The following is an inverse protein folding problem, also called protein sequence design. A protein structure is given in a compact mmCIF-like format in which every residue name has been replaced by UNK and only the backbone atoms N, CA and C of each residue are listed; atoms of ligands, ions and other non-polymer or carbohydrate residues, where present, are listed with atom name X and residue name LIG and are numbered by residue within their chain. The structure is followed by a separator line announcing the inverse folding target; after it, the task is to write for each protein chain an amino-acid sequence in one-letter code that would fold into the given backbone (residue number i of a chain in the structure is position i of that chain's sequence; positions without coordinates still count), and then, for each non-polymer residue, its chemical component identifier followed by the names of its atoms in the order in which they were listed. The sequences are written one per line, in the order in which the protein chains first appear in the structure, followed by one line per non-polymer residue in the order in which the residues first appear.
data_IF_299427030000
#
_entry.id   IF_299427030000
#
_cell.length_a   1.000
_cell.length_b   1.000
_cell.length_c   1.000
_cell.angle_alpha   90.00
_cell.angle_beta   90.00
_cell.angle_gamma   90.00
#
_symmetry.space_group_name_H-M   'P 1'
#
loop_
_entity.id
_entity.type
_entity.pdbx_description
1 polymer ?
#
# COMPACT_ATOMS: atom_id res chain seq x y z
N UNK A 1 -5.33 -5.38 -3.02
CA UNK A 1 -6.22 -4.38 -2.23
C UNK A 1 -6.55 -3.08 -3.61
N UNK A 2 -7.47 -2.86 -3.67
CA UNK A 2 -8.25 -1.99 -4.44
C UNK A 2 -8.11 -0.60 -4.03
N UNK A 3 -8.21 -0.18 -5.20
CA UNK A 3 -8.42 1.55 -5.03
C UNK A 3 -8.84 2.36 -4.11
N UNK A 4 -10.24 2.02 -3.94
CA UNK A 4 -11.69 2.22 -3.05
C UNK A 4 -12.35 0.38 -3.02
N UNK A 5 -13.09 1.18 -1.45
CA UNK A 5 -13.18 0.20 -0.89
C UNK A 5 -12.31 -0.83 0.39
N UNK A 6 -13.47 -2.29 -0.08
CA UNK A 6 -12.51 -3.54 0.66
C UNK A 6 -12.52 -2.97 2.51
N UNK A 7 -13.61 -2.19 3.12
CA UNK A 7 -13.89 -2.15 4.27
C UNK A 7 -15.43 -2.09 4.38
N UNK A 8 -15.98 -2.54 5.62
CA UNK A 8 -17.33 -2.13 6.13
C UNK A 8 -17.34 -0.52 6.53
N UNK A 9 -18.26 -0.08 5.73
CA UNK A 9 -18.33 1.85 6.30
C UNK A 9 -19.01 1.98 7.61
N UNK A 10 -19.93 0.97 8.38
CA UNK A 10 -20.45 1.12 9.08
C UNK A 10 -19.81 0.46 10.62
N UNK A 11 -18.84 0.13 10.20
CA UNK A 11 -18.59 -0.85 11.28
C UNK A 11 -17.20 0.28 11.89
N UNK A 12 -16.41 0.03 13.28
CA UNK A 12 -14.97 1.17 13.55
C UNK A 12 -13.76 0.56 12.97
N UNK A 13 -13.28 0.56 13.02
CA UNK A 13 -11.78 0.19 12.31
C UNK A 13 -11.34 -1.51 12.98
N UNK A 14 -11.42 -1.50 14.66
CA UNK A 14 -11.44 -2.54 14.81
C UNK A 14 -12.29 -3.61 15.00
N UNK A 15 -13.72 -2.90 14.62
CA UNK A 15 -14.62 -4.32 14.26
C UNK A 15 -14.18 -4.89 12.80
N UNK A 16 -13.79 -4.01 11.75
CA UNK A 16 -13.57 -4.47 10.30
C UNK A 16 -12.50 -5.30 10.53
N UNK A 17 -11.55 -5.22 11.61
CA UNK A 17 -10.17 -6.05 11.34
C UNK A 17 -10.57 -7.47 12.16
N UNK A 18 -11.69 -7.57 12.92
CA UNK A 18 -12.23 -8.74 13.68
C UNK A 18 -12.67 -9.51 13.24
N UNK A 19 -14.09 -8.64 12.31
CA UNK A 19 -14.73 -9.34 11.12
C UNK A 19 -13.78 -10.30 10.30
N UNK A 20 -12.90 -9.55 9.30
CA UNK A 20 -11.94 -10.37 8.41
C UNK A 20 -11.35 -11.50 9.12
N UNK A 21 -10.51 -11.31 10.73
CA UNK A 21 -9.88 -11.77 11.39
C UNK A 21 -10.51 -13.09 12.02
N UNK A 22 -11.67 -12.92 12.18
CA UNK A 22 -12.29 -14.06 13.14
C UNK A 22 -12.52 -15.24 11.47
N UNK A 23 -13.11 -14.62 10.19
CA UNK A 23 -12.93 -15.74 9.47
C UNK A 23 -11.44 -16.67 8.83
N UNK A 24 -10.11 -15.86 9.19
CA UNK A 24 -8.96 -16.13 8.87
C UNK A 24 -8.50 -17.09 10.00
N UNK A 25 -8.25 -16.67 11.11
CA UNK A 25 -7.75 -17.03 12.12
C UNK A 25 -8.29 -17.77 13.23
N UNK A 26 -8.70 -18.10 13.14
CA UNK A 26 -9.27 -19.67 14.51
C UNK A 26 -8.86 -19.44 15.52
N UNK A 27 -7.41 -19.55 16.50
CA UNK A 27 -7.49 -19.15 17.40
C UNK A 27 -7.54 -17.78 17.67
N UNK A 28 -8.42 -17.35 18.75
CA UNK A 28 -8.88 -15.85 19.29
C UNK A 28 -7.62 -15.30 20.42
N UNK A 29 -6.55 -15.73 20.58
CA UNK A 29 -5.69 -15.47 21.26
C UNK A 29 -4.36 -14.72 20.31
N UNK A 30 -4.16 -15.63 19.03
CA UNK A 30 -3.36 -15.30 18.08
C UNK A 30 -4.00 -13.88 16.95
N UNK A 31 -5.17 -14.44 16.76
CA UNK A 31 -5.88 -13.27 16.76
C UNK A 31 -6.05 -11.92 17.14
N UNK A 32 -6.46 -11.78 18.29
CA UNK A 32 -6.29 -10.61 18.94
C UNK A 32 -4.85 -9.99 19.11
N UNK A 33 -3.67 -10.85 19.11
CA UNK A 33 -2.28 -10.54 18.96
C UNK A 33 -1.85 -9.72 17.46
N UNK A 34 -2.65 -10.24 17.01
CA UNK A 34 -2.06 -10.29 15.15
C UNK A 34 -2.73 -8.94 14.76
N UNK A 35 -4.00 -8.33 15.24
CA UNK A 35 -5.13 -7.49 15.01
C UNK A 35 -4.61 -6.30 15.90
N UNK A 36 -4.06 -6.51 17.28
CA UNK A 36 -3.30 -5.34 17.87
C UNK A 36 -2.08 -4.96 17.36
N UNK A 37 -1.40 -6.21 16.85
CA UNK A 37 0.42 -5.65 15.57
C UNK A 37 0.22 -4.61 15.07
N UNK A 38 -1.13 -5.37 14.19
CA UNK A 38 -1.49 -4.41 12.46
C UNK A 38 -2.20 -3.09 12.93
N UNK A 39 -2.84 -2.61 13.96
CA UNK A 39 -3.19 -1.71 14.31
C UNK A 39 -1.87 -0.66 14.98
N UNK A 40 -1.28 -0.97 15.44
CA UNK A 40 0.16 -0.02 15.68
C UNK A 40 1.17 -0.35 14.86
N UNK A 41 1.35 -1.31 14.38
CA UNK A 41 2.58 -1.32 12.87
C UNK A 41 1.98 -0.36 11.70
N UNK A 42 0.74 0.00 11.65
CA UNK A 42 0.22 1.15 10.90
C UNK A 42 -0.14 2.18 11.35
N UNK A 43 0.19 2.66 12.84
CA UNK A 43 -0.44 3.92 13.41
C UNK A 43 -1.43 4.33 12.90
N UNK A 44 -2.68 3.06 13.54
CA UNK A 44 -4.23 3.45 13.96
C UNK A 44 -4.61 3.13 15.20
N UNK A 45 -4.23 3.18 16.34
CA UNK A 45 -4.37 3.16 17.51
C UNK A 45 -5.10 4.24 18.00
N UNK A 46 -5.22 5.88 17.84
CA UNK A 46 -6.06 6.53 17.80
C UNK A 46 -7.31 6.75 17.57
N UNK A 47 -7.17 5.80 16.07
CA UNK A 47 -8.67 6.31 15.71
C UNK A 47 -9.51 4.55 15.32
N UNK A 48 -9.04 3.56 16.30
CA UNK A 48 -9.66 1.99 16.54
C UNK A 48 -10.78 1.89 16.49
N UNK A 49 -11.67 2.45 17.57
CA UNK A 49 -13.08 2.68 17.58
C UNK A 49 -13.41 3.79 17.02
N UNK A 50 -12.97 4.35 15.85
CA UNK A 50 -13.41 5.46 14.86
C UNK A 50 -14.26 4.56 13.92
N UNK A 51 -15.59 4.72 13.29
CA UNK A 51 -16.29 4.18 12.05
C UNK A 51 -15.52 4.06 11.12
N UNK A 52 -15.11 3.68 10.05
CA UNK A 52 -14.60 3.40 8.84
C UNK A 52 -14.87 4.41 7.95
N UNK A 53 -16.01 4.88 7.96
CA UNK A 53 -16.93 6.06 7.39
C UNK A 53 -16.33 7.30 7.85
N UNK A 54 -15.60 7.44 8.93
CA UNK A 54 -15.12 9.38 9.61
C UNK A 54 -13.58 9.24 8.92
N UNK A 55 -12.83 8.16 8.96
CA UNK A 55 -11.32 7.82 8.60
C UNK A 55 -10.96 8.93 7.70
N UNK A 56 -9.59 8.97 7.84
CA UNK A 56 -9.23 10.21 6.80
C UNK A 56 -9.25 9.06 5.32
N UNK A 57 -8.82 9.45 4.39
CA UNK A 57 -8.04 8.88 3.03
C UNK A 57 -6.99 8.14 3.10
N UNK A 58 -6.18 8.50 3.97
CA UNK A 58 -5.30 7.68 4.19
C UNK A 58 -5.24 6.61 5.59
N UNK A 59 -5.82 6.99 6.67
CA UNK A 59 -6.30 5.75 7.08
C UNK A 59 -6.97 5.03 6.65
N UNK A 60 -7.77 4.79 5.95
CA UNK A 60 -8.76 4.42 4.98
C UNK A 60 -7.78 3.38 4.30
N UNK A 61 -6.99 3.67 3.41
CA UNK A 61 -5.81 3.05 3.21
C UNK A 61 -5.10 1.44 3.85
N UNK A 62 -4.09 2.70 4.85
CA UNK A 62 -3.60 1.64 6.09
C UNK A 62 -4.92 0.67 6.29
N UNK A 63 -6.14 0.93 6.71
CA UNK A 63 -6.87 -0.14 7.04
C UNK A 63 -6.94 -1.39 5.98
N UNK A 64 -7.71 -1.12 4.90
CA UNK A 64 -7.32 -1.87 3.85
C UNK A 64 -6.26 -2.67 3.79
N UNK A 65 -5.15 -2.09 3.73
CA UNK A 65 -3.45 -3.09 3.21
C UNK A 65 -3.55 -3.75 5.08
N UNK A 66 -3.76 -3.43 6.13
CA UNK A 66 -4.04 -4.40 7.50
C UNK A 66 -4.60 -4.87 7.63
N UNK A 67 -5.91 -5.01 6.78
CA UNK A 67 -7.01 -6.15 6.75
C UNK A 67 -6.32 -7.39 5.47
N UNK A 68 -5.69 -6.90 4.64
CA UNK A 68 -5.02 -7.72 3.31
C UNK A 68 -4.05 -8.83 4.20
N UNK A 69 -3.76 -7.92 5.19
CA UNK A 69 -2.01 -8.76 5.94
C UNK A 69 -2.73 -9.68 6.98
N UNK A 70 -3.91 -9.56 7.16
CA UNK A 70 -4.88 -10.99 8.41
C UNK A 70 -4.44 -12.06 7.83
N UNK A 71 -4.67 -12.56 6.59
CA UNK A 71 -4.30 -13.71 5.85
C UNK A 71 -2.95 -14.32 5.69
N UNK A 72 -1.52 -13.46 6.01
CA UNK A 72 -0.50 -13.80 5.81
C UNK A 72 0.15 -14.25 4.81
N UNK A 73 -0.36 -12.95 3.44
CA UNK A 73 -0.13 -13.25 1.98
C UNK A 73 1.33 -13.10 1.77
N UNK A 74 2.05 -13.99 0.89
CA UNK A 74 2.94 -14.40 0.36
C UNK A 74 3.32 -13.32 -0.82
N UNK A 75 2.45 -12.57 -1.84
CA UNK A 75 2.35 -11.65 -2.56
C UNK A 75 1.49 -10.50 -2.28
N UNK A 76 1.20 -8.78 -2.26
CA UNK A 76 0.10 -8.16 -2.00
C UNK A 76 0.38 -7.23 -3.47
N UNK A 77 -1.11 -6.90 -3.80
CA UNK A 77 -1.47 -6.40 -4.71
C UNK A 77 -1.94 -5.21 -4.44
N UNK A 78 -1.17 -4.00 -4.61
CA UNK A 78 -1.43 -2.39 -3.99
C UNK A 78 -2.21 -1.72 -5.60
N UNK A 79 -3.27 -1.40 -5.93
CA UNK A 79 -3.62 -0.47 -6.59
C UNK A 79 -4.03 0.83 -6.94
N UNK A 80 -3.15 2.22 -6.90
CA UNK A 80 -3.11 2.95 -6.62
C UNK A 80 -3.15 3.61 -5.36
N UNK A 81 -2.39 2.58 -4.32
CA UNK A 81 -2.01 3.09 -2.89
C UNK A 81 -1.86 4.78 -2.57
N UNK A 82 -1.03 5.38 -3.54
CA UNK A 82 -0.77 6.91 -3.10
C UNK A 82 -1.47 8.11 -3.62
N UNK A 83 -2.68 7.60 -4.18
CA UNK A 83 -4.18 8.43 -5.20
C UNK A 83 -4.32 9.31 -3.97
N UNK A 84 -4.59 10.32 -4.16
CA UNK A 84 -5.51 11.14 -3.30
C UNK A 84 -5.33 11.46 -1.65
N UNK A 85 -3.74 11.57 -1.58
CA UNK A 85 -3.16 11.08 -0.22
C UNK A 85 -2.15 12.80 0.13
N UNK A 86 -1.91 13.11 0.63
CA UNK A 86 -1.33 14.34 1.07
C UNK A 86 0.65 13.93 1.23
N UNK A 87 1.28 14.17 1.31
CA UNK A 87 2.79 14.62 0.78
C UNK A 87 2.92 13.86 1.99
N UNK A 88 2.62 14.22 3.78
CA UNK A 88 3.48 13.17 4.36
C UNK A 88 2.59 11.62 4.76
N UNK A 89 1.35 11.81 4.00
CA UNK A 89 0.83 10.44 4.66
C UNK A 89 1.75 9.47 3.61
N UNK A 90 1.51 10.14 2.15
CA UNK A 90 2.46 8.83 0.89
C UNK A 90 3.77 8.47 1.91
N UNK A 91 4.55 9.62 2.17
CA UNK A 91 6.17 9.08 2.93
C UNK A 91 5.13 8.29 4.20
N UNK A 92 4.55 8.38 4.83
CA UNK A 92 4.04 6.98 5.99
C UNK A 92 3.90 5.72 5.31
N UNK A 93 3.15 6.23 4.42
CA UNK A 93 2.69 4.79 3.73
C UNK A 93 3.84 3.65 2.89
N UNK A 94 4.83 4.45 2.00
CA UNK A 94 6.34 4.36 1.24
C UNK A 94 6.90 3.55 2.29
N UNK A 95 7.09 3.91 3.97
CA UNK A 95 7.61 3.56 4.68
C UNK A 95 7.30 1.82 5.45
N UNK A 96 6.01 2.13 5.60
CA UNK A 96 4.95 0.42 6.00
C UNK A 96 4.72 -0.27 4.90
N UNK A 97 4.97 -0.07 3.01
CA UNK A 97 5.64 -0.64 2.13
C UNK A 97 6.85 -1.32 2.06
N UNK A 98 7.73 -0.44 2.08
CA UNK A 98 8.96 -0.84 2.06
C UNK A 98 9.70 -2.02 3.65
N UNK A 99 9.00 -1.48 4.78
CA UNK A 99 8.85 -2.55 5.99
C UNK A 99 8.41 -3.56 5.92
N UNK A 100 7.26 -3.69 5.16
CA UNK A 100 6.89 -5.18 5.00
C UNK A 100 6.97 -6.07 4.15
N UNK A 101 7.50 -5.73 2.66
CA UNK A 101 9.06 -6.32 2.57
C UNK A 101 9.78 -7.09 3.07
N UNK A 102 11.02 -5.91 3.42
CA UNK A 102 12.07 -6.29 4.33
C UNK A 102 11.83 -7.32 5.37
N UNK A 103 10.72 -7.18 6.22
CA UNK A 103 10.60 -7.81 7.67
C UNK A 103 9.52 -9.05 7.51
N UNK A 104 9.11 -9.14 6.50
CA UNK A 104 7.72 -10.63 6.32
C UNK A 104 7.86 -10.73 4.96
N UNK A 105 9.22 -11.00 4.43
CA UNK A 105 9.10 -11.20 3.34
C UNK A 105 8.00 -11.59 2.22
N UNK A 106 7.20 -10.15 2.10
CA UNK A 106 6.01 -10.19 1.10
C UNK A 106 6.69 -9.43 -0.25
N UNK A 107 6.43 -10.34 -1.34
CA UNK A 107 6.29 -9.56 -2.20
C UNK A 107 4.89 -8.55 -2.87
N UNK A 108 5.86 -7.22 -3.23
CA UNK A 108 4.78 -6.59 -2.78
C UNK A 108 4.80 -5.98 -4.32
N UNK A 109 3.79 -5.95 -5.13
CA UNK A 109 3.17 -5.32 -6.82
C UNK A 109 2.40 -4.49 -6.36
N UNK A 110 3.30 -3.01 -6.86
CA UNK A 110 1.93 -2.13 -6.70
C UNK A 110 1.82 -1.25 -8.47
N UNK A 111 0.53 -0.37 -8.66
CA UNK A 111 0.70 0.04 -9.60
C UNK A 111 0.10 1.55 -9.12
N UNK A 112 0.73 2.30 -9.55
CA UNK A 112 0.19 3.73 -9.44
C UNK A 112 0.84 4.99 -10.77
N UNK A 113 0.08 6.28 -10.68
CA UNK A 113 0.45 6.82 -11.48
C UNK A 113 1.14 8.08 -11.06
N UNK A 114 1.32 8.22 -9.82
CA UNK A 114 2.19 8.97 -8.95
C UNK A 114 3.70 8.54 -9.19
N UNK A 115 4.60 8.93 -10.76
CA UNK A 115 5.38 8.26 -10.92
C UNK A 115 7.00 8.03 -9.30
N UNK A 116 6.85 9.72 -9.34
CA UNK A 116 8.08 9.85 -8.55
C UNK A 116 7.52 9.08 -7.15
N UNK A 117 6.73 9.03 -6.27
CA UNK A 117 6.64 8.42 -5.24
C UNK A 117 6.39 7.31 -5.27
N UNK A 118 5.74 6.60 -6.48
CA UNK A 118 6.18 4.93 -6.81
C UNK A 118 7.76 4.49 -6.74
N UNK A 119 8.33 5.19 -7.53
CA UNK A 119 9.67 5.01 -7.90
C UNK A 119 10.29 5.10 -6.75
N UNK A 120 10.41 6.02 -5.26
CA UNK A 120 11.04 6.36 -4.28
C UNK A 120 11.03 4.91 -3.55
N UNK A 121 9.82 3.68 -3.37
CA UNK A 121 9.99 3.08 -2.81
C UNK A 121 9.79 1.54 -3.39
N UNK A 122 10.39 1.40 -4.63
CA UNK A 122 10.38 0.50 -4.90
C UNK A 122 11.91 -0.14 -5.94
N UNK A 123 12.25 -1.46 -5.99
CA UNK A 123 13.33 -2.27 -5.81
C UNK A 123 12.97 -2.36 -7.67
N UNK A 124 12.87 -2.11 -8.47
CA UNK A 124 12.34 -2.63 -9.69
C UNK A 124 10.48 -1.81 -10.40
N UNK A 125 11.33 -1.11 -11.24
CA UNK A 125 9.74 -0.85 -11.85
C UNK A 125 9.50 -1.29 -13.15
N UNK A 126 8.35 -1.28 -14.13
CA UNK A 126 8.15 -1.34 -15.02
C UNK A 126 7.54 -0.43 -16.07
N UNK A 127 7.27 0.24 -17.00
CA UNK A 127 7.05 1.31 -17.59
C UNK A 127 6.52 0.61 -18.50
N UNK A 128 4.74 0.95 -18.76
CA UNK A 128 3.86 0.53 -19.61
C UNK A 128 3.34 1.52 -20.12
N UNK A 129 3.22 1.34 -22.00
CA UNK A 129 2.95 2.52 -22.59
C UNK A 129 1.92 1.88 -23.99
N UNK A 130 0.81 2.38 -24.54
CA UNK A 130 0.14 1.67 -25.45
C UNK A 130 0.51 -0.12 -25.76
N UNK A 131 -0.32 -0.89 -24.28
CA UNK A 131 -0.43 -2.05 -24.02
C UNK A 131 1.01 -3.03 -24.33
N UNK A 132 1.98 -1.97 -23.92
CA UNK A 132 3.12 -2.82 -24.06
C UNK A 132 4.25 -1.99 -22.95
N UNK A 133 5.38 -3.66 -22.71
CA UNK A 133 5.79 -2.86 -21.53
C UNK A 133 7.16 -1.72 -22.39
N UNK A 134 7.34 -0.95 -22.48
CA UNK A 134 8.58 -0.14 -22.95
C UNK A 134 9.94 -0.19 -22.22
N UNK A 135 9.91 -0.12 -21.10
CA UNK A 135 11.17 -0.10 -20.17
C UNK A 135 10.66 -1.01 -18.60
N UNK A 136 11.91 -1.58 -18.34
CA UNK A 136 12.26 -1.97 -16.73
C UNK A 136 13.26 -1.71 -16.43
N UNK A 137 13.57 -1.90 -15.08
CA UNK A 137 14.77 -1.68 -14.49
C UNK A 137 14.88 -1.23 -13.17
N UNK A 138 15.47 -0.46 -12.59
CA UNK A 138 15.48 0.10 -11.45
C UNK A 138 15.01 1.16 -11.56
N UNK A 139 14.94 2.25 -10.72
CA UNK A 139 14.59 3.71 -10.06
C UNK A 139 15.65 4.34 -11.24
N UNK A 140 17.05 3.82 -10.99
CA UNK A 140 17.68 4.77 -11.62
C UNK A 140 17.95 4.96 -12.94
N UNK A 141 17.99 3.16 -13.25
CA UNK A 141 18.02 3.15 -15.03
C UNK A 141 16.77 3.53 -15.90
N UNK A 142 15.97 3.43 -15.21
CA UNK A 142 14.41 4.30 -15.57
C UNK A 142 14.86 5.70 -15.93
N UNK A 143 15.13 6.55 -15.10
CA UNK A 143 14.90 7.78 -14.96
C UNK A 143 16.08 8.07 -16.32
N UNK A 144 16.72 7.27 -16.80
CA UNK A 144 17.91 7.45 -17.80
C UNK A 144 17.64 7.04 -18.86
N UNK A 145 16.69 5.50 -18.90
CA UNK A 145 16.18 5.51 -20.24
C UNK A 145 15.29 6.31 -21.35
N UNK A 146 15.51 6.59 -22.22
CA UNK A 146 15.12 7.33 -23.29
C UNK A 146 13.45 7.04 -23.18
N UNK A 147 13.29 5.55 -23.94
CA UNK A 147 11.75 5.07 -24.16
C UNK A 147 11.23 5.07 -22.74
N UNK A 148 11.31 5.41 -21.33
CA UNK A 148 10.81 5.87 -20.33
C UNK A 148 10.43 7.19 -20.26
N UNK A 149 11.72 8.07 -20.46
CA UNK A 149 11.21 9.32 -20.09
C UNK A 149 10.09 10.00 -21.74
N UNK A 150 10.54 9.06 -23.18
CA UNK A 150 9.64 9.93 -23.58
C UNK A 150 8.27 9.44 -23.62
N UNK A 151 7.87 7.81 -23.13
CA UNK A 151 6.87 7.36 -23.03
C UNK A 151 6.00 8.15 -21.78
N UNK A 152 6.71 8.24 -20.78
CA UNK A 152 5.59 8.63 -19.43
C UNK A 152 6.51 9.55 -18.49
N UNK A 153 8.05 10.31 -18.48
CA UNK A 153 8.22 10.60 -17.27
C UNK A 153 8.77 12.00 -18.08
N UNK A 154 9.12 12.32 -19.38
CA UNK A 154 9.29 13.77 -19.86
C UNK A 154 10.78 14.20 -19.43
N UNK A 155 11.64 14.75 -19.86
CA UNK A 155 12.61 15.44 -20.18
C UNK A 155 13.41 16.14 -18.46
N UNK A 156 12.51 16.10 -18.27
CA UNK A 156 12.50 17.06 -17.01
C UNK A 156 12.35 16.54 -15.41
N UNK A 157 12.30 15.22 -15.71
CA UNK A 157 11.58 14.25 -14.52
C UNK A 157 12.90 13.78 -13.46
N UNK A 158 12.75 14.24 -12.44
CA UNK A 158 13.80 14.06 -11.59
C UNK A 158 13.06 13.32 -9.40
N UNK A 159 14.09 12.38 -9.54
CA UNK A 159 13.78 11.75 -7.71
C UNK A 159 14.39 12.61 -7.30
N UNK A 160 13.95 13.08 -5.95
CA UNK A 160 14.63 13.95 -4.85
C UNK A 160 14.97 12.70 -4.20
#
# INVERSE_FOLDING_TARGET
VPQYGGYFHSMTLLENLNAIGELLIKNKKVRYEKINSLISKFELDAVRDIKASYLSGGQKKRLVIALSLLGNPKILLLDEPFAALDIMTIKTLQKIIVNLQSENNITIILCDHQARDLLSCVDIAIVLSNCKVVASGTPSELINNNEAKNAYFGDSFKIN
#
